data_IF_441839113841
#
_entry.id   IF_441839113841
#
_cell.length_a   1.000
_cell.length_b   1.000
_cell.length_c   1.000
_cell.angle_alpha   90.00
_cell.angle_beta   90.00
_cell.angle_gamma   90.00
#
_symmetry.space_group_name_H-M   'P 1'
#
loop_
_entity.id
_entity.type
_entity.pdbx_description
1 polymer ?
#
# COMPACT_ATOMS: atom_id res chain seq x y z
N UNK A 1 5.53 -12.47 17.62
CA UNK A 1 6.04 -13.51 16.72
C UNK A 1 6.99 -13.51 16.31
N UNK A 2 6.77 -15.44 15.93
CA UNK A 2 8.39 -16.01 15.85
C UNK A 2 8.97 -15.93 14.20
N UNK A 3 9.80 -15.98 14.16
CA UNK A 3 10.43 -15.57 12.80
C UNK A 3 9.49 -16.42 11.49
N UNK A 4 9.32 -17.73 12.01
CA UNK A 4 8.70 -18.49 11.51
C UNK A 4 6.67 -18.20 10.45
N UNK A 5 6.62 -17.28 11.68
CA UNK A 5 5.13 -17.00 11.56
C UNK A 5 5.21 -15.64 10.45
N UNK A 6 6.10 -14.81 10.43
CA UNK A 6 6.16 -13.71 9.86
C UNK A 6 6.68 -13.79 8.80
N UNK A 7 7.13 -15.38 7.91
CA UNK A 7 7.52 -15.86 6.97
C UNK A 7 6.18 -16.49 6.35
N UNK A 8 5.56 -16.81 7.14
CA UNK A 8 3.81 -17.87 7.02
C UNK A 8 2.92 -16.63 6.58
N UNK A 9 2.97 -15.49 6.72
CA UNK A 9 2.23 -14.21 6.60
C UNK A 9 2.44 -13.67 5.54
N UNK A 10 3.83 -13.44 5.44
CA UNK A 10 4.12 -12.96 4.54
C UNK A 10 4.09 -13.14 2.98
N UNK A 11 4.23 -15.09 2.90
CA UNK A 11 3.82 -15.86 2.04
C UNK A 11 2.39 -15.86 1.58
N UNK A 12 1.30 -15.86 2.46
CA UNK A 12 -0.18 -15.91 2.22
C UNK A 12 -0.10 -14.26 1.34
N UNK A 13 0.48 -13.54 1.82
CA UNK A 13 0.06 -12.25 1.16
C UNK A 13 0.97 -12.31 0.01
N UNK A 14 1.90 -12.15 -0.74
CA UNK A 14 2.36 -12.44 -1.90
C UNK A 14 1.33 -13.37 -2.95
N UNK A 15 0.94 -14.58 -2.46
CA UNK A 15 0.37 -15.63 -2.68
C UNK A 15 -1.05 -14.43 -3.31
N UNK A 16 -1.93 -14.24 -2.25
CA UNK A 16 -3.08 -13.57 -2.86
C UNK A 16 -2.34 -12.27 -3.22
N UNK A 17 -1.53 -11.33 -3.26
CA UNK A 17 -0.94 -10.69 -4.73
C UNK A 17 -1.40 -10.93 -6.01
N UNK A 18 -0.34 -12.55 -5.94
CA UNK A 18 -0.09 -13.09 -7.32
C UNK A 18 -1.81 -13.35 -8.19
N UNK A 19 -2.47 -13.89 -7.31
CA UNK A 19 -3.38 -14.24 -7.30
C UNK A 19 -4.25 -12.94 -7.94
N UNK A 20 -4.33 -12.14 -7.02
CA UNK A 20 -5.59 -11.25 -7.77
C UNK A 20 -4.28 -9.90 -8.81
N UNK A 21 -3.15 -10.29 -9.32
CA UNK A 21 -2.42 -9.41 -10.18
C UNK A 21 -3.02 -10.03 -11.57
N UNK A 22 -3.02 -11.59 -11.70
CA UNK A 22 -3.35 -12.48 -12.59
C UNK A 22 -4.46 -11.91 -12.84
N UNK A 23 -5.54 -12.08 -11.67
CA UNK A 23 -7.04 -11.83 -11.97
C UNK A 23 -6.79 -10.57 -12.78
N UNK A 24 -6.65 -9.53 -12.55
CA UNK A 24 -7.08 -8.35 -12.75
C UNK A 24 -5.91 -7.45 -14.12
N UNK A 25 -5.16 -8.25 -14.62
CA UNK A 25 -4.02 -8.38 -15.59
C UNK A 25 -4.53 -7.67 -16.65
N UNK A 26 -5.34 -8.68 -17.34
CA UNK A 26 -5.97 -8.27 -18.59
C UNK A 26 -7.05 -7.25 -18.38
N UNK A 27 -7.56 -6.80 -17.44
CA UNK A 27 -8.48 -5.84 -17.33
C UNK A 27 -8.11 -4.29 -17.05
N UNK A 28 -6.61 -4.85 -16.32
CA UNK A 28 -5.76 -3.21 -16.72
C UNK A 28 -5.29 -2.85 -17.63
N UNK A 29 -4.84 -3.93 -18.13
CA UNK A 29 -4.48 -3.47 -19.98
C UNK A 29 -5.36 -3.28 -20.79
N UNK A 30 -6.60 -3.76 -21.13
CA UNK A 30 -7.61 -3.24 -21.91
C UNK A 30 -7.93 -1.55 -21.12
N UNK A 31 -7.45 -1.06 -20.10
CA UNK A 31 -7.54 0.03 -19.35
C UNK A 31 -6.70 1.03 -19.63
N UNK A 32 -5.39 0.79 -20.73
CA UNK A 32 -4.77 1.57 -20.65
C UNK A 32 -4.72 3.15 -21.39
N UNK A 33 -4.11 4.01 -21.43
CA UNK A 33 -3.88 5.36 -21.85
C UNK A 33 -3.46 5.11 -22.89
N UNK A 34 -4.01 6.72 -23.82
CA UNK A 34 -3.48 6.64 -25.15
C UNK A 34 -1.90 6.24 -25.86
N UNK A 35 -0.89 6.21 -24.18
CA UNK A 35 0.64 5.68 -24.13
C UNK A 35 0.58 4.43 -23.95
N UNK A 36 -0.74 3.75 -23.90
CA UNK A 36 -0.64 2.21 -23.00
C UNK A 36 -0.17 2.10 -21.98
N UNK A 37 0.04 3.04 -21.00
CA UNK A 37 0.21 2.86 -19.62
C UNK A 37 -1.28 2.34 -18.75
N UNK A 38 -0.81 1.48 -17.61
CA UNK A 38 -1.81 1.02 -16.92
C UNK A 38 -0.71 0.60 -15.42
N UNK A 39 -2.16 0.94 -14.41
CA UNK A 39 -1.42 0.71 -12.90
C UNK A 39 -2.13 -0.49 -12.35
N UNK A 40 -2.03 -1.20 -11.76
CA UNK A 40 -2.32 -2.31 -10.17
C UNK A 40 -1.70 -2.38 -9.39
N UNK A 41 -1.98 -1.22 -8.28
CA UNK A 41 -1.76 -1.03 -7.04
C UNK A 41 -2.34 -1.93 -6.19
N UNK A 42 -1.87 -2.47 -5.00
CA UNK A 42 -1.98 -3.38 -4.17
C UNK A 42 -1.75 -2.79 -2.63
N UNK A 43 -2.99 -3.10 -2.08
CA UNK A 43 -2.45 -2.66 -0.56
C UNK A 43 -2.75 -3.96 0.46
N UNK A 44 -1.71 -4.16 1.28
CA UNK A 44 -1.91 -5.32 2.02
C UNK A 44 -1.76 -4.69 3.69
N UNK A 45 -2.78 -5.46 4.29
CA UNK A 45 -2.70 -4.86 5.66
C UNK A 45 -3.22 -6.00 6.44
N UNK A 46 -2.34 -6.09 7.52
CA UNK A 46 -2.17 -7.36 8.63
C UNK A 46 -2.90 -6.70 9.83
N UNK A 47 -3.72 -7.08 9.74
CA UNK A 47 -4.76 -6.34 11.44
C UNK A 47 -4.28 -7.97 12.65
N UNK A 48 -3.72 -7.85 13.60
CA UNK A 48 -3.59 -8.25 14.53
C UNK A 48 -4.25 -8.39 16.07
N UNK A 49 -5.88 -7.69 15.91
CA UNK A 49 -6.40 -7.06 17.23
C UNK A 49 -7.06 -8.27 17.41
N UNK A 50 -7.33 -9.68 16.66
CA UNK A 50 -7.68 -10.93 16.81
C UNK A 50 -6.90 -11.85 16.79
N UNK A 51 -7.23 -13.52 17.90
CA UNK A 51 -6.55 -13.95 18.45
C UNK A 51 -5.65 -15.08 16.84
N UNK A 52 -6.23 -14.85 15.50
CA UNK A 52 -5.59 -14.87 14.55
C UNK A 52 -4.98 -13.47 13.67
N UNK A 53 -4.17 -13.64 13.06
CA UNK A 53 -3.65 -12.54 12.59
C UNK A 53 -4.41 -12.27 11.48
N UNK A 54 -5.36 -11.62 11.02
CA UNK A 54 -6.15 -11.63 9.56
C UNK A 54 -5.10 -10.71 8.49
N UNK A 55 -5.15 -11.46 7.31
CA UNK A 55 -4.71 -10.69 6.07
C UNK A 55 -5.31 -9.90 5.26
N UNK A 56 -5.49 -9.01 4.93
CA UNK A 56 -6.34 -8.35 3.93
C UNK A 56 -5.97 -7.92 2.58
N UNK A 57 -5.97 -8.47 1.56
CA UNK A 57 -5.09 -7.88 0.15
C UNK A 57 -6.03 -7.00 -0.56
N UNK A 58 -6.13 -5.69 -1.01
CA UNK A 58 -6.94 -4.96 -2.21
C UNK A 58 -6.13 -4.66 -3.51
N UNK A 59 -6.66 -4.70 -4.41
CA UNK A 59 -6.14 -4.81 -5.88
C UNK A 59 -7.22 -3.04 -5.82
N UNK A 60 -6.22 -2.21 -6.71
CA UNK A 60 -6.94 -1.19 -7.34
C UNK A 60 -6.20 -0.86 -9.02
N UNK A 61 -7.10 -0.98 -9.90
CA UNK A 61 -6.90 -1.02 -11.14
C UNK A 61 -7.05 0.21 -11.52
N UNK A 62 -6.36 1.31 -11.73
CA UNK A 62 -6.62 3.25 -12.39
C UNK A 62 -6.03 3.42 -13.90
N UNK A 63 -6.91 3.50 -14.49
CA UNK A 63 -5.92 4.33 -16.04
C UNK A 63 -5.10 5.27 -15.29
N UNK A 64 -3.77 5.25 -16.18
CA UNK A 64 -2.51 6.25 -15.64
C UNK A 64 -2.98 8.05 -15.70
N UNK A 65 -4.13 8.11 -15.17
CA UNK A 65 -4.28 9.61 -14.80
C UNK A 65 -4.65 9.88 -13.61
N UNK A 66 -3.49 9.47 -12.61
CA UNK A 66 -3.72 10.11 -11.29
C UNK A 66 -3.06 11.79 -11.37
N UNK A 67 -4.00 12.32 -11.22
CA UNK A 67 -3.99 13.84 -10.77
C UNK A 67 -3.94 14.16 -9.16
N UNK A 68 -2.26 14.01 -8.71
CA UNK A 68 -2.42 13.60 -7.27
C UNK A 68 -2.19 15.63 -6.82
N UNK A 69 -2.86 16.55 -6.15
CA UNK A 69 -1.67 17.39 -5.31
C UNK A 69 -1.86 17.34 -3.83
N UNK A 70 -0.77 16.89 -3.46
CA UNK A 70 -0.27 16.93 -1.75
C UNK A 70 0.12 18.45 -1.69
N UNK A 71 -0.70 19.10 -0.94
CA UNK A 71 -0.39 20.36 -0.07
C UNK A 71 -0.31 20.28 1.36
N UNK A 72 1.07 20.69 1.78
CA UNK A 72 1.17 20.97 3.26
C UNK A 72 0.91 22.60 3.39
N UNK A 73 -0.09 22.39 4.49
CA UNK A 73 -0.49 24.09 4.91
C UNK A 73 0.16 24.32 6.54
N UNK A 74 0.86 24.89 6.58
CA UNK A 74 1.11 25.30 8.14
C UNK A 74 -0.20 26.17 9.03
N UNK A 75 -0.66 25.25 9.86
CA UNK A 75 -1.95 25.65 10.77
C UNK A 75 -1.70 26.40 11.79
N UNK A 76 -1.57 27.66 11.51
CA UNK A 76 -1.27 29.15 12.23
C UNK A 76 -1.48 28.84 13.95
N UNK A 77 -2.59 27.70 14.31
CA UNK A 77 -3.02 27.24 15.51
C UNK A 77 -2.12 25.47 15.84
N UNK A 78 -1.34 25.48 15.03
CA UNK A 78 -1.31 24.20 15.02
C UNK A 78 0.29 24.08 16.20
N UNK A 79 1.06 24.04 17.45
CA UNK A 79 2.03 24.39 17.88
C UNK A 79 2.83 23.60 16.85
N UNK A 80 4.27 23.98 16.93
CA UNK A 80 5.72 23.44 16.36
C UNK A 80 6.29 22.98 17.45
N UNK A 81 6.59 21.19 16.66
CA UNK A 81 6.48 20.69 17.74
C UNK A 81 8.24 20.60 17.73
N UNK A 82 9.10 21.64 18.39
CA UNK A 82 10.46 21.54 18.30
C UNK A 82 10.91 20.13 18.47
N UNK A 83 11.29 19.46 17.15
CA UNK A 83 12.33 18.21 17.03
C UNK A 83 13.24 18.74 18.07
N UNK A 84 13.54 17.74 18.95
CA UNK A 84 14.15 17.67 20.40
C UNK A 84 15.51 17.57 19.06
N UNK A 85 16.65 17.80 19.66
CA UNK A 85 18.42 18.17 18.60
C UNK A 85 18.87 16.68 18.64
N UNK A 86 19.17 15.96 17.78
CA UNK A 86 19.66 14.75 17.52
C UNK A 86 20.92 14.29 18.45
N UNK A 87 20.51 13.18 19.19
CA UNK A 87 21.98 13.08 20.46
C UNK A 87 22.98 12.93 19.33
N UNK A 88 24.09 13.24 19.51
CA UNK A 88 25.24 13.64 18.90
C UNK A 88 26.23 12.58 19.64
N UNK A 89 26.05 11.30 18.62
CA UNK A 89 26.98 9.95 18.66
C UNK A 89 27.83 10.38 17.60
#
# INVERSE_FOLDING_TARGET
MTPAQTEAHQAAALEAIKELLETNFLEAEKSADDEGRFAITFRVTFDRSHPQTMVKVTSRVSRAFVDEIELRVADPNQPELELAPEPHI
#
